data_IF_073878528349
#
_entry.id   IF_073878528349
#
_cell.length_a   1.000
_cell.length_b   1.000
_cell.length_c   1.000
_cell.angle_alpha   90.00
_cell.angle_beta   90.00
_cell.angle_gamma   90.00
#
_symmetry.space_group_name_H-M   'P 1'
#
loop_
_entity.id
_entity.type
_entity.pdbx_description
1 polymer ?
#
# COMPACT_ATOMS: atom_id res chain seq x y z
N UNK A 1 -6.67 -11.87 -11.99
CA UNK A 1 -6.86 -10.45 -12.01
C UNK A 1 -6.07 -9.44 -12.12
N UNK A 2 -5.45 -9.30 -12.91
CA UNK A 2 -3.73 -8.95 -13.14
C UNK A 2 -3.64 -7.75 -14.29
N UNK A 3 -3.63 -6.07 -13.41
CA UNK A 3 -3.80 -4.97 -14.30
C UNK A 3 -4.60 -4.20 -13.93
N UNK A 4 -5.98 -4.00 -13.56
CA UNK A 4 -6.76 -3.50 -13.55
C UNK A 4 -6.44 -2.42 -12.26
N UNK A 5 -6.16 -3.09 -11.12
CA UNK A 5 -5.40 -2.34 -9.68
C UNK A 5 -4.66 -1.15 -10.29
N UNK A 6 -3.66 -1.67 -10.72
CA UNK A 6 -2.54 -1.49 -11.43
C UNK A 6 -2.58 0.14 -11.98
N UNK A 7 -3.63 -0.10 -13.39
CA UNK A 7 -4.34 0.98 -13.67
C UNK A 7 -5.05 2.02 -12.42
N UNK A 8 -5.91 1.34 -11.90
CA UNK A 8 -7.01 2.53 -11.01
C UNK A 8 -6.09 3.18 -10.54
N UNK A 9 -5.33 2.65 -9.98
CA UNK A 9 -3.67 3.18 -9.17
C UNK A 9 -3.61 4.28 -9.84
N UNK A 10 -3.13 4.23 -10.99
CA UNK A 10 -2.22 5.14 -11.86
C UNK A 10 -3.26 6.63 -12.34
N UNK A 11 -4.71 5.65 -12.76
CA UNK A 11 -5.34 6.95 -13.42
C UNK A 11 -5.75 8.01 -12.19
N UNK A 12 -6.06 7.17 -10.53
CA UNK A 12 -6.58 7.77 -9.74
C UNK A 12 -4.85 8.95 -9.27
N UNK A 13 -4.66 8.43 -9.06
CA UNK A 13 -3.18 9.32 -8.37
C UNK A 13 -2.81 10.45 -9.66
N UNK A 14 -3.16 9.98 -11.03
CA UNK A 14 -2.83 10.65 -12.03
C UNK A 14 -3.96 12.15 -12.42
N UNK A 15 -5.06 11.73 -11.80
CA UNK A 15 -6.13 12.54 -11.85
C UNK A 15 -5.87 13.61 -10.14
N UNK A 16 -5.53 13.10 -8.75
CA UNK A 16 -5.20 13.56 -7.98
C UNK A 16 -3.62 14.78 -7.89
N UNK A 17 -2.79 14.44 -8.53
CA UNK A 17 -1.53 15.24 -9.00
C UNK A 17 -1.82 16.06 -9.91
N UNK A 18 -2.79 15.83 -11.98
CA UNK A 18 -3.15 17.40 -12.12
C UNK A 18 -4.27 18.16 -11.48
N UNK A 19 -4.82 17.71 -10.28
CA UNK A 19 -5.75 19.08 -9.63
C UNK A 19 -4.94 19.20 -8.40
N UNK A 20 -3.46 19.19 -8.61
CA UNK A 20 -2.66 19.77 -7.52
C UNK A 20 -2.56 19.54 -6.10
N UNK A 21 -3.53 18.49 -5.85
CA UNK A 21 -4.15 17.72 -4.66
C UNK A 21 -3.15 16.72 -3.75
N UNK A 22 -1.91 16.58 -4.66
CA UNK A 22 -1.06 15.36 -4.50
C UNK A 22 0.62 16.96 -4.75
N UNK A 23 1.08 17.19 -3.70
CA UNK A 23 2.20 18.15 -3.93
C UNK A 23 3.38 17.23 -3.96
N UNK A 24 4.59 17.42 -4.70
CA UNK A 24 6.28 16.56 -4.62
C UNK A 24 6.17 15.57 -4.54
N UNK A 25 5.27 14.30 -5.11
CA UNK A 25 5.49 13.21 -5.81
C UNK A 25 4.99 12.54 -4.13
N UNK A 26 3.84 13.02 -3.35
CA UNK A 26 3.51 11.97 -2.66
C UNK A 26 2.42 11.44 -3.09
N UNK A 27 2.24 9.38 -2.79
CA UNK A 27 1.64 8.89 -3.36
C UNK A 27 0.36 7.98 -1.88
N UNK A 28 -0.61 7.82 -2.20
CA UNK A 28 -1.63 7.53 -1.16
C UNK A 28 -1.67 6.16 -1.08
N UNK A 29 -2.11 5.36 -0.23
CA UNK A 29 -2.10 4.13 -0.12
C UNK A 29 -3.29 3.17 -0.27
N UNK A 30 -3.75 4.38 -1.51
CA UNK A 30 -5.14 3.47 -1.72
C UNK A 30 -5.21 2.43 -2.23
N UNK A 31 -3.56 1.83 -2.76
CA UNK A 31 -4.14 0.44 -2.94
C UNK A 31 -4.13 -0.81 -2.00
N UNK A 32 -3.60 -0.51 -1.04
CA UNK A 32 -3.69 -1.14 0.24
C UNK A 32 -5.38 -1.36 0.53
N UNK A 33 -5.91 -0.36 0.59
CA UNK A 33 -7.16 0.02 1.07
C UNK A 33 -8.35 -1.03 -0.50
N UNK A 34 -7.79 -0.98 -1.65
CA UNK A 34 -8.59 -1.51 -2.63
C UNK A 34 -8.48 -3.26 -2.35
N UNK A 35 -7.03 -3.46 -2.08
CA UNK A 35 -6.84 -4.75 -1.86
C UNK A 35 -7.72 -5.34 -0.45
N UNK A 36 -7.89 -4.84 0.39
CA UNK A 36 -8.76 -4.79 1.62
C UNK A 36 -10.19 -4.96 1.16
N UNK A 37 -10.61 -4.03 0.45
CA UNK A 37 -11.70 -4.61 -0.41
C UNK A 37 -11.90 -4.67 -1.61
N UNK A 38 -11.06 -6.22 -1.73
CA UNK A 38 -10.83 -6.25 -3.66
C UNK A 38 -12.23 -6.55 -3.79
N UNK A 39 -13.40 -7.54 -3.17
CA UNK A 39 -14.37 -8.11 -3.64
C UNK A 39 -15.66 -6.51 -4.03
N UNK A 40 -15.47 -5.65 -2.93
CA UNK A 40 -16.57 -4.27 -3.14
C UNK A 40 -15.87 -3.68 -4.63
N UNK A 41 -14.61 -3.44 -4.33
CA UNK A 41 -13.93 -3.19 -5.69
C UNK A 41 -14.40 -3.72 -6.82
N UNK A 42 -14.12 -4.93 -7.02
CA UNK A 42 -14.89 -6.15 -7.94
C UNK A 42 -16.10 -5.36 -8.74
N UNK A 43 -16.83 -5.28 -7.43
CA UNK A 43 -18.44 -5.02 -7.86
C UNK A 43 -19.12 -3.97 -8.30
N UNK A 44 -18.03 -2.72 -7.51
CA UNK A 44 -17.90 -1.18 -7.91
C UNK A 44 -17.75 -1.30 -9.71
N UNK A 45 -16.73 -1.95 -10.46
CA UNK A 45 -15.87 -1.81 -11.62
C UNK A 45 -17.25 -3.00 -12.93
N UNK A 46 -17.81 -4.04 -11.95
CA UNK A 46 -18.57 -4.79 -12.92
C UNK A 46 -19.95 -4.01 -12.82
N UNK A 47 -20.60 -2.99 -12.29
CA UNK A 47 -21.98 -2.93 -12.11
C UNK A 47 -21.87 -2.10 -13.55
N UNK A 48 -20.77 -1.21 -14.22
CA UNK A 48 -20.83 -1.05 -15.30
C UNK A 48 -19.92 -1.65 -16.16
N UNK A 49 -18.93 -2.28 -16.40
CA UNK A 49 -18.45 -2.86 -17.38
C UNK A 49 -18.80 -4.56 -17.69
N UNK A 50 -20.00 -5.04 -17.25
CA UNK A 50 -20.80 -6.34 -17.53
C UNK A 50 -21.34 -5.89 -18.62
N UNK A 51 -22.82 -4.08 -18.23
CA UNK A 51 -23.43 -3.70 -18.91
C UNK A 51 -22.73 -3.79 -20.38
N UNK A 52 -21.65 -3.25 -19.89
CA UNK A 52 -21.20 -2.47 -21.49
C UNK A 52 -20.45 -3.74 -22.59
N UNK A 53 -19.76 -4.99 -22.02
CA UNK A 53 -19.45 -6.21 -22.59
C UNK A 53 -20.80 -6.67 -23.28
N UNK A 54 -21.69 -6.25 -22.94
CA UNK A 54 -23.22 -7.29 -23.91
C UNK A 54 -23.23 -6.28 -25.21
N UNK A 55 -22.65 -5.20 -24.94
CA UNK A 55 -22.79 -4.48 -26.52
C UNK A 55 -21.32 -4.83 -27.60
N UNK A 56 -20.09 -5.59 -26.67
CA UNK A 56 -18.96 -5.36 -27.82
C UNK A 56 -19.45 -7.25 -28.50
N UNK A 57 -19.48 -7.49 -29.31
CA UNK A 57 -19.11 -8.66 -30.51
C UNK A 57 -17.25 -8.69 -30.59
N UNK A 58 -16.54 -9.57 -30.32
CA UNK A 58 -15.25 -10.42 -30.12
C UNK A 58 -15.34 -11.32 -30.70
N UNK A 59 -14.60 -11.29 -31.76
CA UNK A 59 -14.45 -12.43 -32.86
C UNK A 59 -12.72 -12.45 -32.69
N UNK A 60 -12.10 -14.00 -32.35
CA UNK A 60 -10.82 -13.89 -32.29
C UNK A 60 -10.19 -14.51 -34.22
N UNK A 61 -9.19 -14.46 -34.53
CA UNK A 61 -9.02 -14.54 -36.30
C UNK A 61 -8.17 -15.17 -36.08
N UNK A 62 -6.91 -14.66 -35.53
CA UNK A 62 -5.83 -15.47 -35.17
C UNK A 62 -4.75 -14.74 -34.10
N UNK A 63 -3.48 -15.85 -34.32
CA UNK A 63 -2.35 -15.06 -33.26
C UNK A 63 -2.48 -13.48 -32.80
N UNK A 64 -3.36 -13.04 -31.76
CA UNK A 64 -3.40 -11.81 -31.20
C UNK A 64 -4.53 -10.71 -32.01
N UNK A 65 -4.77 -11.12 -33.54
CA UNK A 65 -5.88 -10.67 -33.88
C UNK A 65 -7.19 -10.64 -33.66
N UNK A 66 -7.81 -10.01 -33.43
CA UNK A 66 -9.19 -9.67 -32.82
C UNK A 66 -9.97 -8.60 -33.49
N UNK A 67 -11.02 -8.98 -34.25
CA UNK A 67 -11.74 -8.22 -34.32
C UNK A 67 -12.88 -8.02 -32.97
N UNK A 68 -12.99 -5.92 -32.92
CA UNK A 68 -13.92 -5.55 -32.26
C UNK A 68 -15.33 -5.05 -32.87
N UNK A 69 -16.44 -5.48 -32.33
CA UNK A 69 -17.38 -4.49 -33.16
C UNK A 69 -18.33 -3.90 -31.58
N UNK A 70 -18.66 -3.00 -31.81
CA UNK A 70 -19.48 -1.97 -30.70
C UNK A 70 -20.91 -1.91 -31.21
N UNK A 71 -21.72 -2.33 -30.60
CA UNK A 71 -23.29 -2.42 -31.04
C UNK A 71 -24.15 -1.70 -30.39
N UNK A 72 -23.10 -1.09 -29.07
CA UNK A 72 -24.45 -0.41 -28.36
C UNK A 72 -24.35 1.07 -28.60
N UNK A 73 -24.79 2.23 -28.11
CA UNK A 73 -24.85 3.55 -28.01
C UNK A 73 -24.13 4.19 -27.65
N UNK A 74 -23.47 5.08 -28.08
CA UNK A 74 -22.47 5.86 -27.63
C UNK A 74 -22.62 6.22 -26.47
N UNK A 75 -24.20 6.76 -25.86
CA UNK A 75 -24.37 6.93 -24.78
C UNK A 75 -23.57 6.81 -23.65
N UNK A 76 -23.28 4.94 -23.90
CA UNK A 76 -23.15 4.28 -22.59
C UNK A 76 -22.00 4.80 -22.46
N UNK A 77 -20.58 5.29 -23.32
CA UNK A 77 -19.37 6.09 -22.41
C UNK A 77 -19.38 7.75 -22.38
N UNK A 78 -20.39 7.89 -22.59
CA UNK A 78 -20.09 9.69 -22.98
C UNK A 78 -21.11 10.32 -21.64
N UNK A 79 -22.09 8.94 -21.12
CA UNK A 79 -22.99 9.98 -19.96
C UNK A 79 -22.90 8.83 -19.11
N UNK A 80 -22.13 7.54 -18.82
CA UNK A 80 -21.86 6.61 -17.83
C UNK A 80 -21.79 7.38 -16.27
N UNK A 81 -22.73 6.85 -15.63
CA UNK A 81 -22.79 6.49 -14.44
C UNK A 81 -21.46 6.61 -13.03
N UNK A 82 -20.72 6.97 -13.06
CA UNK A 82 -19.52 6.56 -12.23
C UNK A 82 -19.51 6.97 -10.82
N UNK A 83 -21.04 7.28 -10.22
CA UNK A 83 -21.34 7.78 -8.80
C UNK A 83 -20.40 6.56 -7.57
N UNK A 84 -21.29 5.50 -8.07
CA UNK A 84 -20.52 4.15 -7.45
C UNK A 84 -18.53 4.23 -7.38
N UNK A 85 -18.36 4.38 -8.39
CA UNK A 85 -16.54 4.21 -8.90
C UNK A 85 -16.32 5.54 -7.82
N UNK A 86 -16.67 6.89 -7.73
CA UNK A 86 -16.67 7.81 -7.38
C UNK A 86 -16.80 8.00 -5.75
N UNK A 87 -17.96 7.19 -4.99
CA UNK A 87 -17.81 7.22 -3.72
C UNK A 87 -17.23 6.23 -3.25
N UNK A 88 -16.97 5.25 -3.94
CA UNK A 88 -15.66 4.05 -3.40
C UNK A 88 -14.32 4.78 -3.05
N UNK A 89 -13.70 5.16 -4.31
CA UNK A 89 -12.68 5.91 -4.17
C UNK A 89 -12.67 6.80 -2.73
N UNK A 90 -13.22 7.61 -3.22
CA UNK A 90 -13.65 8.87 -1.38
C UNK A 90 -13.68 8.14 -0.28
N UNK A 91 -14.18 6.70 -0.42
CA UNK A 91 -14.07 6.03 1.20
C UNK A 91 -12.54 5.40 1.45
N UNK A 92 -12.35 4.78 -0.11
CA UNK A 92 -10.91 4.69 -0.21
C UNK A 92 -9.21 5.53 0.58
N UNK A 93 -9.83 6.48 -0.06
CA UNK A 93 -8.87 7.37 0.20
C UNK A 93 -8.60 7.72 1.25
N UNK A 94 -10.34 8.23 2.17
CA UNK A 94 -10.08 8.56 3.51
C UNK A 94 -9.58 7.76 4.12
N UNK A 95 -9.99 6.23 4.19
CA UNK A 95 -9.45 5.10 4.66
C UNK A 95 -7.63 5.33 4.68
N UNK A 96 -7.26 5.38 3.89
CA UNK A 96 -5.75 5.42 3.31
C UNK A 96 -5.10 6.73 4.11
N UNK A 97 -5.75 7.82 3.87
CA UNK A 97 -5.00 9.25 4.55
C UNK A 97 -5.65 8.65 6.62
N UNK A 98 -6.62 8.63 6.95
CA UNK A 98 -7.15 8.01 8.53
C UNK A 98 -6.17 7.42 8.81
N UNK A 99 -5.47 5.96 8.18
CA UNK A 99 -5.36 5.10 9.17
C UNK A 99 -4.14 4.72 8.59
N UNK A 100 -3.71 4.19 7.12
CA UNK A 100 -2.96 3.93 6.97
C UNK A 100 -1.32 4.91 6.67
N UNK A 101 -1.82 5.75 6.31
CA UNK A 101 -0.82 7.70 6.55
C UNK A 101 -0.61 7.78 7.93
N UNK A 102 -1.37 7.43 8.56
CA UNK A 102 -1.09 7.61 9.68
C UNK A 102 -0.34 6.56 10.76
N UNK A 103 -0.36 5.84 10.69
CA UNK A 103 -0.05 4.43 11.27
C UNK A 103 1.33 3.81 10.32
N UNK A 104 1.69 4.55 9.46
CA UNK A 104 3.24 4.66 8.53
C UNK A 104 4.02 6.08 8.98
N UNK A 105 3.32 6.93 9.05
CA UNK A 105 3.96 8.10 9.91
C UNK A 105 4.51 7.72 11.55
N UNK A 106 4.06 7.18 12.34
CA UNK A 106 4.17 6.38 13.64
C UNK A 106 5.04 5.59 13.36
N UNK A 107 5.02 4.54 12.54
CA UNK A 107 5.94 3.76 12.36
C UNK A 107 7.44 4.22 11.92
N UNK A 108 7.17 5.01 11.28
CA UNK A 108 8.87 5.83 10.80
C UNK A 108 9.51 6.73 11.74
N UNK A 109 8.07 7.68 12.39
CA UNK A 109 8.70 8.41 13.71
C UNK A 109 9.61 7.56 14.64
N UNK A 110 8.91 6.28 15.30
CA UNK A 110 9.25 4.97 16.18
C UNK A 110 10.53 4.70 15.37
N UNK A 111 10.94 4.00 13.85
CA UNK A 111 11.63 3.57 13.55
C UNK A 111 13.64 4.39 13.64
N UNK A 112 12.92 5.95 13.26
CA UNK A 112 14.26 6.91 13.54
C UNK A 112 14.47 6.52 14.97
N UNK A 113 13.65 7.22 15.86
CA UNK A 113 13.73 7.15 17.32
C UNK A 113 14.59 5.60 18.06
N UNK A 114 14.06 4.61 17.48
CA UNK A 114 14.79 3.57 18.27
C UNK A 114 15.89 3.20 17.62
N UNK A 115 16.30 3.71 16.31
CA UNK A 115 17.41 3.23 15.05
C UNK A 115 18.39 4.30 15.73
N UNK A 116 18.02 5.44 16.01
CA UNK A 116 18.89 6.83 16.89
C UNK A 116 19.55 6.40 18.37
N UNK A 117 18.79 5.75 18.97
CA UNK A 117 19.03 5.35 20.38
C UNK A 117 20.07 4.19 20.56
N UNK A 118 19.87 2.96 19.92
CA UNK A 118 20.68 1.84 19.64
C UNK A 118 22.25 2.28 18.71
N UNK A 119 21.96 3.26 17.88
CA UNK A 119 22.82 3.89 17.05
C UNK A 119 24.06 4.24 17.83
N UNK A 120 23.47 5.31 18.61
CA UNK A 120 24.84 5.99 19.89
C UNK A 120 24.91 4.79 20.75
N UNK A 121 24.66 4.02 21.42
CA UNK A 121 24.91 3.05 22.01
C UNK A 121 25.88 1.29 21.76
N UNK A 122 25.56 1.15 20.47
CA UNK A 122 26.33 0.37 19.81
C UNK A 122 27.03 0.56 18.50
N UNK A 123 28.03 0.24 18.29
CA UNK A 123 29.40 0.31 16.78
C UNK A 123 28.79 -1.03 16.49
N UNK A 124 27.81 -1.10 15.59
CA UNK A 124 27.78 -2.40 14.53
C UNK A 124 26.95 -1.86 13.27
N UNK A 125 27.29 -2.23 12.03
CA UNK A 125 26.88 -2.07 10.98
C UNK A 125 25.62 -1.59 10.57
N UNK A 126 25.57 -0.94 10.07
CA UNK A 126 23.63 -0.07 10.22
C UNK A 126 23.00 -0.85 9.13
N UNK A 127 23.78 -1.95 8.19
CA UNK A 127 22.95 -3.20 7.53
C UNK A 127 22.12 -3.66 9.03
N UNK A 128 22.93 -4.43 9.71
CA UNK A 128 22.12 -5.27 10.74
C UNK A 128 21.11 -4.26 11.60
N UNK A 129 21.98 -3.30 12.10
CA UNK A 129 20.94 -2.37 12.67
C UNK A 129 19.83 -2.29 12.29
N UNK A 130 19.45 -1.59 10.90
CA UNK A 130 18.47 -1.28 10.13
C UNK A 130 17.45 -2.82 9.75
N UNK A 131 17.86 -3.96 9.96
CA UNK A 131 16.92 -5.14 10.14
C UNK A 131 16.79 -5.33 11.30
N UNK A 132 17.58 -5.00 12.74
CA UNK A 132 16.92 -5.42 14.07
C UNK A 132 15.96 -4.51 14.20
N UNK A 133 16.20 -3.35 14.00
CA UNK A 133 15.14 -2.27 14.26
C UNK A 133 13.52 -2.81 13.45
N UNK A 134 13.65 -2.80 12.37
CA UNK A 134 12.41 -3.85 11.51
C UNK A 134 12.25 -4.88 12.07
N UNK A 135 12.91 -5.60 12.25
CA UNK A 135 12.36 -7.15 13.03
C UNK A 135 11.90 -6.70 14.56
N UNK A 136 11.82 -6.05 15.16
CA UNK A 136 11.36 -5.19 16.56
C UNK A 136 9.98 -4.59 16.23
N UNK A 137 10.39 -3.52 15.77
CA UNK A 137 8.47 -3.22 15.34
C UNK A 137 7.71 -3.63 15.03
N UNK A 138 8.09 -5.06 13.91
CA UNK A 138 7.27 -5.76 13.03
C UNK A 138 6.58 -7.08 14.13
N UNK A 139 7.47 -7.27 15.51
CA UNK A 139 7.07 -8.37 16.03
C UNK A 139 6.78 -7.36 17.45
N UNK A 140 6.12 -5.95 17.49
CA UNK A 140 5.55 -5.57 18.47
C UNK A 140 6.44 -5.37 19.43
N UNK A 141 7.98 -5.00 19.30
CA UNK A 141 8.92 -4.97 20.19
C UNK A 141 9.78 -5.77 21.22
N UNK A 142 10.04 -7.01 19.74
CA UNK A 142 10.11 -8.22 20.65
C UNK A 142 10.92 -8.74 19.34
N UNK A 143 12.09 -9.21 19.49
CA UNK A 143 13.39 -9.79 18.23
C UNK A 143 12.72 -11.76 18.96
N UNK A 144 12.67 -12.41 17.93
CA UNK A 144 12.28 -13.31 18.35
C UNK A 144 13.85 -14.47 18.19
N UNK A 145 13.59 -15.56 18.95
CA UNK A 145 15.07 -16.50 19.42
C UNK A 145 15.55 -16.94 18.23
N UNK A 146 15.06 -17.20 16.89
CA UNK A 146 15.63 -17.55 15.83
C UNK A 146 16.30 -15.83 15.15
N UNK A 147 16.13 -14.94 15.12
CA UNK A 147 16.54 -13.88 14.76
C UNK A 147 18.04 -13.80 15.82
N UNK A 148 17.88 -14.14 16.66
CA UNK A 148 18.84 -13.28 17.53
C UNK A 148 19.74 -14.45 17.58
N UNK A 149 19.57 -15.89 17.48
CA UNK A 149 20.41 -16.34 17.16
C UNK A 149 21.28 -16.26 15.93
N UNK A 150 20.73 -15.99 14.78
CA UNK A 150 20.83 -16.11 13.16
C UNK A 150 22.03 -14.32 13.17
N UNK A 151 21.69 -13.46 14.29
CA UNK A 151 22.83 -12.49 14.64
C UNK A 151 23.93 -12.28 15.45
N UNK A 152 23.65 -13.78 16.34
CA UNK A 152 24.67 -13.38 17.74
C UNK A 152 26.28 -13.77 17.60
N UNK A 153 26.50 -13.67 16.14
CA UNK A 153 28.16 -13.55 15.77
C UNK A 153 28.75 -12.48 14.90
N UNK A 154 27.39 -11.37 14.67
CA UNK A 154 27.16 -9.84 13.94
C UNK A 154 27.50 -8.80 14.58
N UNK A 155 26.21 -9.12 16.16
CA UNK A 155 26.50 -7.95 16.70
C UNK A 155 26.16 -8.66 18.73
N UNK A 156 26.66 -7.71 19.35
CA UNK A 156 26.43 -7.86 20.80
C UNK A 156 25.77 -8.24 21.39
N UNK A 157 25.27 -9.29 22.54
CA UNK A 157 24.24 -10.18 22.60
C UNK A 157 23.46 -8.75 23.17
N UNK A 158 23.64 -7.77 24.16
CA UNK A 158 23.33 -7.33 25.34
C UNK A 158 22.20 -6.17 23.59
N UNK A 159 22.73 -5.78 22.67
CA UNK A 159 21.85 -5.44 21.49
C UNK A 159 20.29 -5.75 21.48
N UNK A 160 20.08 -7.06 22.01
CA UNK A 160 18.30 -7.49 21.16
C UNK A 160 17.58 -6.72 22.65
N UNK A 161 18.10 -6.30 23.84
CA UNK A 161 17.23 -6.25 25.18
C UNK A 161 17.36 -4.33 24.78
N UNK A 162 18.54 -4.15 24.78
CA UNK A 162 18.77 -3.03 24.54
C UNK A 162 17.12 -2.48 23.47
N UNK A 163 17.44 -2.89 22.07
CA UNK A 163 16.17 -2.91 20.86
C UNK A 163 14.96 -3.04 21.63
N UNK A 164 14.42 -3.80 22.88
CA UNK A 164 12.96 -4.17 23.31
C UNK A 164 12.76 -2.78 24.34
N UNK A 165 14.09 -2.40 24.87
CA UNK A 165 13.83 -1.52 25.87
C UNK A 165 13.33 -0.54 25.19
N UNK A 166 14.05 0.18 24.30
CA UNK A 166 14.10 1.57 23.00
C UNK A 166 12.48 1.41 22.80
N UNK A 167 12.17 0.16 22.24
CA UNK A 167 10.67 0.16 21.59
C UNK A 167 9.76 0.23 22.88
N UNK A 168 10.15 -0.07 23.89
CA UNK A 168 9.12 0.30 24.83
C UNK A 168 8.97 1.77 25.78
N UNK A 169 10.32 2.36 25.38
CA UNK A 169 10.04 3.39 25.63
C UNK A 169 9.59 4.43 25.11
N UNK A 170 9.45 4.39 23.59
CA UNK A 170 9.31 5.12 22.41
C UNK A 170 7.62 4.97 22.40
N UNK A 171 6.98 3.72 22.78
CA UNK A 171 5.73 3.51 22.48
C UNK A 171 4.90 3.87 24.00
N UNK A 172 5.36 4.28 24.58
CA UNK A 172 5.35 4.65 26.14
C UNK A 172 5.14 6.48 26.36
N UNK A 173 5.86 6.90 25.48
CA UNK A 173 6.19 8.31 25.63
C UNK A 173 5.16 8.90 24.35
N UNK A 174 4.71 7.89 22.90
CA UNK A 174 3.76 8.35 22.35
C UNK A 174 1.83 8.50 22.71
#
# INVERSE_FOLDING_TARGET
MDGNGRLSRFLFHQVLCQRGALQNGLVLPVSIVLRQNESEYLSVLQAFSEQARQYWDVTYIDENQFQFEFKGHEALYRYWDGTRCAEFMARATKQAIEQHLKEETVFLTRYDEIYRRIDQAFDIPNTDLSRLVMFCLDQNGRISKHRRKQYQYRVPEEIFDALEQAYQSVVTES
#
